data_IF_742576576649
#
_entry.id   IF_742576576649
#
_cell.length_a   1.000
_cell.length_b   1.000
_cell.length_c   1.000
_cell.angle_alpha   90.00
_cell.angle_beta   90.00
_cell.angle_gamma   90.00
#
_symmetry.space_group_name_H-M   'P 1'
#
loop_
_entity.id
_entity.type
_entity.pdbx_description
1 polymer ?
#
# COMPACT_ATOMS: atom_id res chain seq x y z
N UNK A 1 -0.12 -11.34 12.12
CA UNK A 1 -0.40 -11.91 10.83
C UNK A 1 1.00 -12.46 9.70
N UNK A 2 1.57 -13.38 9.28
CA UNK A 2 2.46 -13.16 8.43
C UNK A 2 2.12 -13.62 7.33
N UNK A 3 1.84 -12.73 6.00
CA UNK A 3 1.32 -12.93 4.80
C UNK A 3 2.43 -13.91 4.04
N UNK A 4 2.89 -14.84 4.42
CA UNK A 4 4.24 -15.61 3.87
C UNK A 4 2.88 -16.77 3.21
N UNK A 5 3.42 -16.57 1.88
CA UNK A 5 2.87 -18.13 0.99
C UNK A 5 1.78 -17.84 0.28
N UNK A 6 1.03 -16.17 0.27
CA UNK A 6 0.05 -15.71 -0.62
C UNK A 6 0.59 -15.05 -1.77
N UNK A 7 -0.57 -14.93 -3.06
CA UNK A 7 0.09 -14.07 -4.20
C UNK A 7 0.33 -13.12 -3.82
N UNK A 8 1.46 -12.34 -4.36
CA UNK A 8 2.09 -11.19 -4.51
C UNK A 8 1.22 -10.18 -5.58
N UNK A 9 0.85 -9.42 -5.52
CA UNK A 9 0.23 -8.23 -6.66
C UNK A 9 0.36 -7.05 -6.99
N UNK A 10 0.63 -6.36 -7.55
CA UNK A 10 1.02 -5.01 -7.77
C UNK A 10 2.66 -4.75 -8.41
N UNK A 11 2.98 -3.30 -8.87
CA UNK A 11 3.76 -2.97 -9.67
C UNK A 11 5.18 -3.29 -9.45
N UNK A 12 5.39 -3.48 -7.69
CA UNK A 12 6.61 -4.01 -7.31
C UNK A 12 6.51 -5.64 -6.72
N UNK A 13 5.96 -6.64 -6.95
CA UNK A 13 6.19 -7.68 -7.54
C UNK A 13 6.02 -8.06 -9.05
N UNK A 14 5.66 -7.38 -9.94
CA UNK A 14 6.23 -7.63 -10.77
C UNK A 14 7.76 -6.98 -11.62
N UNK A 15 7.98 -5.97 -10.44
CA UNK A 15 9.39 -5.54 -10.48
C UNK A 15 10.53 -6.32 -10.15
N UNK A 16 9.93 -7.11 -9.06
CA UNK A 16 11.00 -7.60 -8.20
C UNK A 16 10.64 -9.76 -8.24
N UNK A 17 10.17 -9.93 -9.00
CA UNK A 17 9.49 -11.07 -9.00
C UNK A 17 10.24 -12.11 -8.54
N UNK A 18 11.48 -12.20 -8.29
CA UNK A 18 11.97 -13.19 -7.23
C UNK A 18 12.36 -13.01 -5.96
N UNK A 19 11.96 -11.67 -5.62
CA UNK A 19 11.93 -11.34 -4.43
C UNK A 19 10.21 -12.13 -3.57
N UNK A 20 9.54 -12.62 -4.28
CA UNK A 20 7.94 -12.70 -3.76
C UNK A 20 7.65 -14.26 -4.15
N UNK A 21 6.68 -14.78 -3.30
CA UNK A 21 6.44 -16.31 -3.63
C UNK A 21 5.93 -16.63 -4.38
N UNK A 22 4.59 -15.77 -5.28
CA UNK A 22 4.26 -16.35 -6.39
C UNK A 22 3.25 -14.64 -7.07
N UNK A 23 3.60 -14.81 -8.24
CA UNK A 23 3.55 -13.75 -8.79
C UNK A 23 2.51 -13.62 -10.10
N UNK A 24 1.29 -13.46 -9.90
CA UNK A 24 0.41 -14.48 -10.76
C UNK A 24 0.68 -14.01 -12.38
N UNK A 25 0.78 -14.31 -13.62
CA UNK A 25 0.69 -13.83 -14.78
C UNK A 25 -0.73 -13.04 -15.52
N UNK A 26 -0.10 -12.00 -15.97
CA UNK A 26 -1.55 -10.98 -16.20
C UNK A 26 -2.23 -10.57 -14.97
N UNK A 27 -1.63 -10.85 -13.47
CA UNK A 27 -2.27 -9.67 -12.79
C UNK A 27 -1.89 -8.29 -12.78
N UNK A 28 -3.05 -7.56 -11.90
CA UNK A 28 -3.04 -5.70 -11.69
C UNK A 28 -1.61 -5.38 -11.50
N UNK A 29 -1.28 -4.78 -12.50
CA UNK A 29 -0.08 -3.31 -11.93
C UNK A 29 -0.52 -2.51 -10.83
N UNK A 30 -1.94 -1.97 -11.18
CA UNK A 30 -2.62 -0.87 -10.54
C UNK A 30 -4.07 -1.33 -9.62
N UNK A 31 -4.70 -0.08 -8.87
CA UNK A 31 -5.59 -0.33 -8.30
C UNK A 31 -7.01 -0.50 -9.40
N UNK A 32 -8.03 -0.93 -9.54
CA UNK A 32 -9.24 -0.85 -10.53
C UNK A 32 -9.91 0.20 -9.77
N UNK A 33 -10.48 1.11 -10.43
CA UNK A 33 -11.43 2.32 -9.96
C UNK A 33 -12.74 1.69 -9.72
N UNK A 34 -13.04 0.38 -10.64
CA UNK A 34 -14.19 -0.08 -10.36
C UNK A 34 -14.36 -1.22 -9.55
N UNK A 35 -12.89 -2.03 -9.15
CA UNK A 35 -13.42 -2.67 -7.96
C UNK A 35 -13.31 -2.20 -7.01
N UNK A 36 -13.27 -1.23 -6.56
CA UNK A 36 -13.05 0.04 -5.53
C UNK A 36 -14.42 0.30 -5.35
N UNK A 37 -15.09 0.94 -5.80
CA UNK A 37 -16.35 0.76 -6.45
C UNK A 37 -17.60 -0.29 -6.16
N UNK A 38 -17.27 -1.17 -6.81
CA UNK A 38 -18.05 -2.52 -5.52
C UNK A 38 -17.63 -3.12 -4.77
N UNK A 39 -16.88 -2.92 -4.41
CA UNK A 39 -16.06 -2.94 -2.73
C UNK A 39 -17.04 -2.01 -1.83
N UNK A 40 -16.70 -1.02 -2.44
CA UNK A 40 -17.91 -0.24 -1.54
C UNK A 40 -19.17 -0.07 -1.79
N UNK A 41 -20.06 -0.55 -2.61
CA UNK A 41 -21.03 -1.04 -2.54
C UNK A 41 -21.85 -1.68 -1.81
N UNK A 42 -20.61 -3.12 -1.98
CA UNK A 42 -21.19 -4.24 -1.23
C UNK A 42 -21.50 -3.80 0.77
N UNK A 43 -20.49 -2.86 0.82
CA UNK A 43 -20.12 -2.94 2.04
C UNK A 43 -21.42 -1.91 2.26
N UNK A 44 -21.68 -0.65 1.72
CA UNK A 44 -22.39 -0.17 2.23
C UNK A 44 -24.19 -0.61 2.08
N UNK A 45 -24.07 -1.72 1.08
CA UNK A 45 -25.57 -2.43 1.06
C UNK A 45 -25.67 -3.73 2.79
N UNK A 46 -24.68 -4.13 2.54
CA UNK A 46 -24.53 -4.65 4.18
C UNK A 46 -24.95 -3.49 5.28
N UNK A 47 -24.95 -2.43 5.20
CA UNK A 47 -24.95 -1.67 6.76
C UNK A 47 -23.49 -1.03 7.17
N UNK A 48 -22.54 -1.84 6.61
CA UNK A 48 -21.45 -1.20 7.26
C UNK A 48 -20.59 0.12 6.67
N UNK A 49 -20.29 0.92 8.12
CA UNK A 49 -19.79 2.43 7.27
C UNK A 49 -18.63 2.40 6.89
N UNK A 50 -18.43 3.40 6.28
CA UNK A 50 -16.81 2.72 5.47
C UNK A 50 -15.38 4.25 6.37
N UNK A 51 -14.22 3.83 6.65
CA UNK A 51 -13.67 4.53 7.29
C UNK A 51 -13.39 6.26 6.92
N UNK A 52 -13.24 7.07 7.70
CA UNK A 52 -12.77 8.34 7.37
C UNK A 52 -11.80 8.48 6.26
N UNK A 53 -11.26 9.36 5.33
CA UNK A 53 -10.37 9.49 4.22
C UNK A 53 -9.18 9.85 4.97
N UNK A 54 -8.55 8.96 6.04
CA UNK A 54 -7.56 9.36 6.68
C UNK A 54 -6.22 8.28 6.03
N UNK A 55 -5.23 8.53 5.86
CA UNK A 55 -4.21 7.98 5.75
C UNK A 55 -3.64 6.60 6.85
N UNK A 56 -3.86 5.30 6.11
CA UNK A 56 -3.26 4.27 7.10
C UNK A 56 -1.72 3.99 7.57
N UNK A 57 -1.17 4.77 8.56
CA UNK A 57 0.10 4.57 8.62
C UNK A 57 0.26 3.12 8.87
N UNK A 58 0.62 2.32 8.29
CA UNK A 58 0.98 0.78 8.76
C UNK A 58 2.63 0.54 9.06
N UNK A 59 3.58 1.87 9.05
CA UNK A 59 5.03 2.03 9.76
C UNK A 59 4.89 3.15 10.84
N UNK A 60 5.64 2.58 12.81
CA UNK A 60 5.92 3.21 13.43
C UNK A 60 6.44 4.74 12.57
N UNK A 61 5.82 5.97 12.82
CA UNK A 61 6.33 6.81 12.46
C UNK A 61 8.15 6.98 12.99
N UNK A 62 9.29 6.88 12.10
CA UNK A 62 10.43 6.85 12.59
C UNK A 62 11.15 8.13 12.59
N UNK A 63 10.19 9.13 11.72
CA UNK A 63 10.92 10.75 11.46
C UNK A 63 10.91 11.24 12.50
N UNK A 64 12.58 11.36 13.16
CA UNK A 64 12.42 12.37 13.99
C UNK A 64 12.48 13.83 13.73
N UNK A 65 11.89 14.65 14.47
CA UNK A 65 12.05 16.58 13.92
C UNK A 65 13.35 17.13 14.41
N UNK A 66 14.19 17.06 13.08
CA UNK A 66 15.74 17.27 12.73
C UNK A 66 15.79 18.47 14.23
N UNK A 67 17.13 18.57 14.88
CA UNK A 67 17.22 19.21 16.11
C UNK A 67 17.19 20.75 15.72
N UNK A 68 18.69 20.69 14.80
CA UNK A 68 19.23 21.92 13.87
C UNK A 68 18.69 22.11 12.34
N UNK A 69 18.87 22.85 11.91
CA UNK A 69 18.85 23.12 10.36
C UNK A 69 20.68 22.59 9.41
N UNK A 70 20.44 22.20 8.97
CA UNK A 70 21.30 21.40 7.75
C UNK A 70 22.23 22.69 7.54
N UNK A 71 23.37 22.69 7.83
CA UNK A 71 24.10 23.63 7.56
C UNK A 71 25.18 23.02 6.39
N UNK A 72 25.09 23.79 5.31
CA UNK A 72 25.65 23.75 4.25
C UNK A 72 26.99 24.38 3.76
N UNK A 73 28.53 23.99 3.72
CA UNK A 73 29.47 23.71 3.64
C UNK A 73 30.03 24.83 2.38
N UNK A 74 30.55 26.41 2.55
CA UNK A 74 31.31 26.60 1.31
C UNK A 74 31.89 25.96 0.64
N UNK A 75 32.26 26.27 -0.48
CA UNK A 75 33.32 25.64 -1.72
C UNK A 75 34.46 26.43 -1.11
#
# INVERSE_FOLDING_TARGET
ERVAGLPAVGAGALLYPAAFADVPPGMPKYQSAGALASLAAEKLARGEELPPPRPLYLRRPDAKVPANYKVVTPK
#
